data_IF_036706491248
#
_entry.id   IF_036706491248
#
_cell.length_a   1.000
_cell.length_b   1.000
_cell.length_c   1.000
_cell.angle_alpha   90.00
_cell.angle_beta   90.00
_cell.angle_gamma   90.00
#
_symmetry.space_group_name_H-M   'P 1'
#
loop_
_entity.id
_entity.type
_entity.pdbx_description
1 polymer ?
#
# COMPACT_ATOMS: atom_id res chain seq x y z
N UNK A 1 -13.02 -2.84 -45.88
CA UNK A 1 -13.65 -4.22 -44.97
C UNK A 1 -13.06 -4.84 -43.92
N UNK A 2 -13.46 -5.45 -42.92
CA UNK A 2 -13.60 -5.70 -41.72
C UNK A 2 -14.68 -6.26 -40.32
N UNK A 3 -14.65 -5.95 -39.45
CA UNK A 3 -15.64 -6.07 -38.65
C UNK A 3 -16.70 -4.65 -38.08
N UNK A 4 -15.67 -3.56 -38.27
CA UNK A 4 -15.92 -2.46 -37.29
C UNK A 4 -17.39 -1.67 -38.23
N UNK A 5 -17.93 -0.76 -37.39
CA UNK A 5 -19.11 0.05 -37.85
C UNK A 5 -19.16 0.60 -39.36
N UNK A 6 -20.16 0.07 -40.04
CA UNK A 6 -20.35 1.02 -41.31
C UNK A 6 -19.09 0.08 -42.17
N UNK A 7 -18.67 -1.15 -42.19
CA UNK A 7 -17.45 -1.49 -42.51
C UNK A 7 -17.34 -1.01 -44.16
N UNK A 8 -17.38 -1.17 -45.28
CA UNK A 8 -17.11 -0.87 -46.48
C UNK A 8 -18.12 0.17 -47.53
N UNK A 9 -18.24 0.99 -46.30
CA UNK A 9 -19.06 2.62 -46.91
C UNK A 9 -18.07 3.88 -46.40
N UNK A 10 -18.82 4.69 -46.85
CA UNK A 10 -18.03 6.07 -46.27
C UNK A 10 -18.38 6.33 -45.66
N UNK A 11 -18.85 6.07 -44.49
CA UNK A 11 -19.17 6.19 -42.82
C UNK A 11 -18.47 5.23 -42.37
N UNK A 12 -17.24 4.66 -42.61
CA UNK A 12 -16.68 3.34 -41.78
C UNK A 12 -15.40 3.79 -42.10
N UNK A 13 -14.26 3.08 -41.51
CA UNK A 13 -12.83 3.59 -41.86
C UNK A 13 -12.31 3.48 -43.15
N UNK A 14 -11.93 4.34 -43.67
CA UNK A 14 -11.01 4.63 -45.15
C UNK A 14 -9.60 5.12 -45.19
N UNK A 15 -9.16 4.23 -45.75
CA UNK A 15 -7.31 4.22 -46.04
C UNK A 15 -7.66 4.94 -47.61
N UNK A 16 -6.56 6.48 -47.73
CA UNK A 16 -6.01 6.67 -48.65
C UNK A 16 -4.83 6.04 -49.12
N UNK A 17 -4.97 5.51 -50.02
CA UNK A 17 -4.15 4.89 -51.25
C UNK A 17 -3.31 5.40 -52.30
N UNK A 18 -2.04 5.92 -51.72
CA UNK A 18 -1.03 7.12 -52.73
C UNK A 18 -0.22 6.06 -53.78
N UNK A 19 -0.53 6.17 -54.70
CA UNK A 19 0.63 5.41 -55.54
C UNK A 19 1.34 5.82 -56.26
N UNK A 20 2.94 6.09 -56.20
CA UNK A 20 3.88 6.59 -56.98
C UNK A 20 4.93 5.90 -57.77
N UNK A 21 5.44 6.24 -59.25
CA UNK A 21 5.98 5.04 -59.85
C UNK A 21 5.68 4.18 -59.84
N UNK A 22 4.39 3.55 -60.09
CA UNK A 22 3.94 1.59 -59.73
C UNK A 22 4.33 1.16 -58.73
N UNK A 23 4.70 1.89 -57.47
CA UNK A 23 4.09 1.24 -56.36
C UNK A 23 2.90 1.84 -55.76
N UNK A 24 2.69 0.93 -54.43
CA UNK A 24 1.83 1.75 -53.35
C UNK A 24 3.12 2.64 -52.17
N UNK A 25 2.69 3.94 -52.31
CA UNK A 25 3.68 4.21 -51.10
C UNK A 25 3.36 3.97 -49.77
N UNK A 26 4.98 3.92 -48.88
CA UNK A 26 4.42 3.67 -47.71
C UNK A 26 3.51 4.21 -46.84
N UNK A 27 3.17 3.54 -45.78
CA UNK A 27 2.46 4.15 -44.72
C UNK A 27 3.14 5.36 -43.98
N UNK A 28 2.81 6.72 -43.84
CA UNK A 28 2.62 7.58 -43.30
C UNK A 28 1.86 8.36 -42.58
N UNK A 29 2.32 10.16 -42.76
CA UNK A 29 1.38 10.78 -42.15
C UNK A 29 1.06 11.93 -43.35
N UNK A 30 1.65 12.10 -44.42
CA UNK A 30 1.12 13.06 -45.56
C UNK A 30 0.55 12.51 -46.49
N UNK A 31 -1.08 12.92 -47.01
CA UNK A 31 -1.64 12.54 -47.48
C UNK A 31 -0.84 13.28 -49.20
N UNK A 32 -1.16 12.40 -50.22
CA UNK A 32 -0.56 12.35 -51.50
C UNK A 32 0.66 12.27 -52.11
N UNK A 33 1.45 12.05 -50.51
CA UNK A 33 2.93 11.45 -50.58
C UNK A 33 2.64 10.15 -50.19
N UNK A 34 2.38 9.90 -49.20
CA UNK A 34 1.63 8.08 -47.80
C UNK A 34 0.57 7.71 -48.65
N UNK A 35 0.96 6.05 -48.08
CA UNK A 35 -0.60 6.07 -48.00
C UNK A 35 -0.91 6.15 -46.59
N UNK A 36 -2.08 6.78 -46.02
CA UNK A 36 -3.08 7.32 -45.20
C UNK A 36 -4.07 6.49 -44.28
N UNK A 37 -4.15 6.59 -43.79
CA UNK A 37 -5.27 6.42 -42.47
C UNK A 37 -6.49 8.17 -43.08
N UNK A 38 -7.45 8.00 -44.08
CA UNK A 38 -8.11 9.31 -43.91
C UNK A 38 -9.25 9.18 -43.11
N UNK A 39 -10.13 8.04 -42.44
CA UNK A 39 -10.97 8.33 -41.90
C UNK A 39 -10.66 6.88 -40.83
N UNK A 40 -10.88 7.30 -39.35
CA UNK A 40 -10.78 5.93 -38.21
C UNK A 40 -12.06 5.66 -38.42
N UNK A 41 -12.49 4.34 -38.57
CA UNK A 41 -13.78 3.95 -38.49
C UNK A 41 -13.80 3.44 -36.81
N UNK A 42 -15.21 3.27 -36.25
CA UNK A 42 -15.65 2.30 -34.67
C UNK A 42 -15.46 0.51 -34.92
N UNK A 43 -14.96 0.38 -33.72
CA UNK A 43 -15.04 -0.96 -33.42
C UNK A 43 -14.03 -2.13 -34.58
N UNK A 44 -13.26 -2.10 -35.40
CA UNK A 44 -12.74 -2.63 -36.29
C UNK A 44 -11.65 -3.53 -35.03
N UNK A 45 -11.92 -4.63 -35.12
CA UNK A 45 -11.01 -5.77 -34.22
C UNK A 45 -10.19 -6.44 -35.63
N UNK A 46 -10.43 -6.21 -36.99
CA UNK A 46 -10.07 -6.94 -38.26
C UNK A 46 -10.39 -6.25 -39.36
N UNK A 47 -9.51 -5.92 -40.28
CA UNK A 47 -9.50 -5.04 -41.75
C UNK A 47 -9.07 -5.82 -42.85
N UNK A 48 -9.96 -5.44 -43.91
CA UNK A 48 -9.48 -6.11 -45.23
C UNK A 48 -9.32 -4.87 -46.08
N UNK A 49 -8.21 -4.20 -46.97
CA UNK A 49 -8.35 -3.63 -48.26
C UNK A 49 -8.59 -4.33 -49.30
N UNK A 50 -9.73 -4.18 -50.11
CA UNK A 50 -9.26 -4.73 -51.51
C UNK A 50 -9.13 -3.78 -52.30
N UNK A 51 -7.47 -4.15 -53.32
CA UNK A 51 -7.40 -3.18 -54.32
C UNK A 51 -8.10 -4.09 -55.94
N UNK A 52 -8.52 -4.85 -55.77
CA UNK A 52 -9.31 -5.17 -56.96
C UNK A 52 -10.50 -4.36 -57.79
N UNK A 53 -10.77 -4.51 -58.99
CA UNK A 53 -11.64 -3.94 -59.95
C UNK A 53 -12.58 -3.30 -59.11
N UNK A 54 -13.35 -2.32 -59.15
CA UNK A 54 -14.62 -1.80 -58.20
C UNK A 54 -14.86 -1.75 -57.23
N UNK A 55 -13.60 -2.16 -56.41
CA UNK A 55 -13.58 -1.72 -54.62
C UNK A 55 -12.41 -0.41 -54.52
N UNK A 56 -11.55 0.09 -55.36
CA UNK A 56 -10.80 1.24 -55.27
C UNK A 56 -11.81 2.42 -55.82
N UNK A 57 -11.55 3.65 -55.42
CA UNK A 57 -12.28 4.80 -55.45
C UNK A 57 -11.32 5.88 -55.66
N UNK A 58 -11.85 7.44 -56.67
CA UNK A 58 -11.19 8.36 -56.77
C UNK A 58 -11.49 9.41 -55.99
N UNK A 59 -12.41 9.13 -55.04
CA UNK A 59 -12.94 10.06 -54.05
C UNK A 59 -13.26 9.43 -52.60
N UNK A 60 -13.64 10.33 -51.64
CA UNK A 60 -13.82 9.69 -49.64
C UNK A 60 -15.16 9.73 -49.62
N UNK A 61 -16.25 9.73 -50.46
CA UNK A 61 -18.06 9.21 -50.65
C UNK A 61 -17.43 7.50 -51.13
N UNK A 62 -16.43 7.35 -52.17
CA UNK A 62 -16.78 5.73 -52.35
C UNK A 62 -18.03 5.62 -53.44
N UNK A 63 -17.73 7.18 -54.47
CA UNK A 63 -19.12 6.51 -55.29
C UNK A 63 -18.28 6.44 -56.39
N UNK A 64 -17.54 6.51 -56.94
CA UNK A 64 -16.25 6.72 -58.11
C UNK A 64 -15.73 5.88 -58.08
N UNK A 65 -16.08 4.88 -58.83
CA UNK A 65 -15.00 4.02 -58.76
C UNK A 65 -13.37 4.00 -59.79
N UNK A 66 -12.48 3.80 -59.18
CA UNK A 66 -11.22 3.89 -60.48
C UNK A 66 -10.44 2.79 -60.01
N UNK A 67 -10.12 2.10 -61.06
CA UNK A 67 -9.31 0.94 -60.61
C UNK A 67 -7.70 1.35 -60.72
N UNK A 68 -6.89 0.84 -59.54
CA UNK A 68 -5.66 0.97 -59.65
C UNK A 68 -4.75 0.91 -60.31
N UNK A 69 -5.24 -0.81 -61.26
CA UNK A 69 -4.55 -1.59 -61.76
C UNK A 69 -3.41 -1.87 -61.29
N UNK A 70 -2.11 -2.82 -61.97
CA UNK A 70 -1.34 -3.62 -61.52
C UNK A 70 -1.33 -4.68 -60.78
N UNK A 71 -0.20 -5.57 -60.43
CA UNK A 71 0.23 -6.82 -59.18
C UNK A 71 0.80 -7.07 -58.45
N UNK A 72 0.29 -7.34 -57.57
CA UNK A 72 1.14 -7.92 -56.21
C UNK A 72 1.17 -6.81 -55.15
N UNK A 73 0.81 -6.12 -55.40
CA UNK A 73 0.33 -4.67 -54.44
C UNK A 73 -0.49 -5.52 -53.36
N UNK A 74 -0.23 -5.11 -51.95
CA UNK A 74 -0.94 -5.39 -50.96
C UNK A 74 -1.34 -4.30 -49.90
N UNK A 75 -1.98 -4.19 -48.94
CA UNK A 75 -1.94 -3.31 -47.70
C UNK A 75 -2.42 -4.00 -46.65
N UNK A 76 -1.98 -4.19 -45.18
CA UNK A 76 -1.92 -4.98 -44.14
C UNK A 76 -2.84 -4.07 -43.36
N UNK A 77 -4.02 -4.19 -42.58
CA UNK A 77 -4.74 -3.23 -41.74
C UNK A 77 -4.01 -3.48 -39.93
N UNK A 78 -3.17 -2.93 -39.46
CA UNK A 78 -3.15 -2.97 -38.03
C UNK A 78 -3.84 -2.43 -37.77
N UNK A 79 -4.47 -3.08 -36.04
CA UNK A 79 -5.57 -2.51 -35.38
C UNK A 79 -5.03 -2.44 -33.94
N UNK A 80 -5.01 -1.73 -33.51
CA UNK A 80 -4.61 -1.25 -31.68
C UNK A 80 -5.17 -2.76 -31.14
N UNK A 81 -5.07 -2.73 -29.55
CA UNK A 81 -5.35 -3.48 -29.04
C UNK A 81 -6.91 -2.69 -28.57
N UNK A 82 -7.76 -3.39 -28.15
CA UNK A 82 -9.37 -3.44 -27.24
C UNK A 82 -8.62 -2.13 -26.50
N UNK A 83 -9.50 -0.78 -26.92
CA UNK A 83 -9.32 0.14 -25.63
C UNK A 83 -8.36 1.44 -26.20
N UNK A 84 -7.03 0.44 -27.02
CA UNK A 84 -6.20 1.27 -27.57
C UNK A 84 -5.35 0.95 -26.22
N UNK A 85 -3.86 1.49 -27.16
CA UNK A 85 -2.35 1.45 -25.96
C UNK A 85 -2.55 2.24 -24.76
N UNK A 86 -2.29 1.45 -24.01
CA UNK A 86 -2.32 2.06 -22.81
C UNK A 86 -3.97 2.25 -21.74
N UNK A 87 -5.04 1.65 -22.33
CA UNK A 87 -5.37 1.58 -22.11
C UNK A 87 -5.56 1.04 -20.53
N UNK A 88 -4.93 -0.24 -20.51
CA UNK A 88 -4.52 -0.91 -19.65
C UNK A 88 -2.95 -1.30 -19.45
N UNK A 89 -2.68 -0.53 -18.98
CA UNK A 89 -0.87 -0.59 -18.86
C UNK A 89 -0.63 -1.76 -18.12
N UNK A 90 -1.26 -2.13 -16.99
CA UNK A 90 -0.86 -3.42 -16.17
C UNK A 90 -0.48 -4.79 -16.98
N UNK A 91 -1.80 -4.77 -17.86
CA UNK A 91 -1.84 -5.92 -18.75
C UNK A 91 -0.94 -5.55 -19.95
N UNK A 92 -1.07 -5.14 -20.31
CA UNK A 92 -0.19 -4.59 -21.80
C UNK A 92 1.01 -5.05 -21.22
N UNK A 93 1.94 -4.37 -20.30
CA UNK A 93 3.20 -4.41 -20.21
C UNK A 93 3.42 -5.93 -19.24
N UNK A 94 2.32 -6.37 -18.91
CA UNK A 94 2.43 -7.93 -17.91
C UNK A 94 3.30 -7.86 -16.67
N UNK A 95 2.73 -6.32 -15.66
CA UNK A 95 2.48 -6.30 -14.41
C UNK A 95 2.40 -7.78 -13.83
N UNK A 96 2.58 -8.20 -13.63
CA UNK A 96 2.83 -10.21 -12.64
C UNK A 96 3.23 -9.52 -11.18
N UNK A 97 3.64 -9.18 -10.89
CA UNK A 97 3.90 -8.52 -9.34
C UNK A 97 3.86 -7.44 -9.01
N UNK A 98 3.52 -7.36 -7.79
CA UNK A 98 3.26 -6.00 -6.74
C UNK A 98 4.67 -5.92 -5.95
N UNK A 99 5.34 -5.14 -5.89
CA UNK A 99 5.78 -4.67 -4.93
C UNK A 99 6.01 -4.17 -3.87
N UNK A 100 5.95 -3.83 -2.77
CA UNK A 100 6.14 -3.18 -1.37
C UNK A 100 7.44 -3.13 -1.25
N UNK A 101 8.17 -1.90 -0.68
CA UNK A 101 9.44 -1.46 -0.18
C UNK A 101 9.19 -0.40 0.92
N UNK A 102 9.82 -0.49 1.84
CA UNK A 102 9.33 0.55 2.97
C UNK A 102 10.66 0.18 4.14
N UNK A 103 11.39 1.70 4.32
CA UNK A 103 12.55 1.57 4.51
C UNK A 103 12.17 2.47 6.70
N UNK A 104 12.59 1.53 7.39
CA UNK A 104 12.78 1.92 8.54
C UNK A 104 13.67 2.51 9.08
N UNK A 105 14.29 3.62 9.55
CA UNK A 105 15.02 4.07 10.17
C UNK A 105 15.01 4.72 11.89
N UNK A 106 15.82 4.36 12.50
CA UNK A 106 15.68 4.84 14.07
C UNK A 106 14.49 4.20 14.67
N UNK A 107 14.10 5.25 15.09
CA UNK A 107 12.57 5.34 16.04
C UNK A 107 11.18 5.59 14.96
N UNK A 108 11.28 5.83 14.00
CA UNK A 108 10.61 6.93 12.62
C UNK A 108 8.92 7.39 13.98
N UNK A 109 9.05 8.72 13.75
CA UNK A 109 8.07 9.33 14.84
C UNK A 109 8.20 8.56 15.84
N UNK A 110 9.27 8.36 16.49
CA UNK A 110 8.77 7.88 18.18
C UNK A 110 8.25 6.85 18.04
N UNK A 111 7.23 6.47 16.74
CA UNK A 111 6.52 5.36 17.34
C UNK A 111 6.83 3.50 17.23
N UNK A 112 8.13 3.46 16.65
CA UNK A 112 8.92 2.09 16.93
C UNK A 112 10.06 1.62 17.84
N UNK A 113 10.05 1.02 18.47
CA UNK A 113 11.08 1.27 19.61
C UNK A 113 12.68 0.85 19.01
N UNK A 114 13.42 1.37 19.31
CA UNK A 114 14.91 0.82 18.96
C UNK A 114 15.53 -0.39 19.95
N UNK A 115 14.77 -0.06 21.14
CA UNK A 115 15.66 -1.31 22.44
C UNK A 115 15.43 -2.41 22.42
N UNK A 116 14.43 -2.86 21.60
CA UNK A 116 13.25 -4.02 21.61
C UNK A 116 14.13 -4.60 20.34
N UNK A 117 13.85 -6.10 20.52
CA UNK A 117 13.42 -6.86 18.63
C UNK A 117 12.04 -7.09 18.59
N UNK A 118 12.07 -7.22 17.15
CA UNK A 118 10.97 -7.65 15.98
C UNK A 118 11.25 -8.94 16.06
N UNK A 119 9.66 -9.46 15.64
CA UNK A 119 10.03 -11.24 15.36
C UNK A 119 8.61 -11.28 14.45
N UNK A 120 8.04 -10.43 13.89
CA UNK A 120 7.08 -10.29 12.83
C UNK A 120 6.93 -9.38 11.93
N UNK A 121 6.74 -9.37 10.47
CA UNK A 121 6.28 -8.85 9.71
C UNK A 121 5.36 -8.91 9.22
N UNK A 122 4.19 -8.03 8.34
CA UNK A 122 2.76 -8.61 7.97
C UNK A 122 2.15 -7.39 6.84
N UNK A 123 1.26 -7.70 6.73
CA UNK A 123 0.31 -6.37 5.60
C UNK A 123 -1.09 -6.47 6.20
N UNK A 124 -1.37 -5.78 7.14
CA UNK A 124 -2.96 -5.14 7.77
C UNK A 124 -3.94 -4.43 6.66
N UNK A 125 -4.83 -4.72 6.01
CA UNK A 125 -5.43 -3.98 5.41
C UNK A 125 -6.60 -3.28 6.55
N UNK A 126 -6.64 -1.97 5.91
CA UNK A 126 -7.75 -0.81 6.40
C UNK A 126 -7.95 -0.96 8.54
N UNK A 127 -6.61 -1.21 8.87
CA UNK A 127 -6.38 -0.91 10.37
C UNK A 127 -7.18 0.46 10.76
N UNK A 128 -7.62 0.69 11.87
CA UNK A 128 -8.30 1.89 12.21
C UNK A 128 -7.81 2.90 13.68
N UNK A 129 -8.24 4.29 13.65
CA UNK A 129 -7.67 4.24 14.34
C UNK A 129 -8.12 4.18 16.48
N UNK A 130 -7.37 3.78 16.91
CA UNK A 130 -7.71 3.78 18.48
C UNK A 130 -9.35 4.27 19.23
N UNK A 131 -10.27 3.12 19.28
CA UNK A 131 -11.55 4.25 19.84
C UNK A 131 -12.30 4.45 18.73
N UNK A 132 -11.85 4.66 17.21
CA UNK A 132 -12.79 4.70 16.28
C UNK A 132 -13.02 3.61 15.24
N UNK A 133 -13.83 4.27 13.76
CA UNK A 133 -14.13 3.28 13.38
C UNK A 133 -13.50 3.72 12.01
N UNK A 134 -12.75 4.94 12.25
CA UNK A 134 -12.22 5.51 10.81
C UNK A 134 -10.78 4.62 9.94
N UNK A 135 -10.65 4.71 9.35
CA UNK A 135 -9.22 3.81 8.83
C UNK A 135 -8.13 5.06 9.05
N UNK A 136 -6.99 4.10 9.41
CA UNK A 136 -6.16 5.28 10.00
C UNK A 136 -5.30 5.65 8.62
N UNK A 137 -4.78 6.79 8.68
CA UNK A 137 -4.25 7.23 7.57
C UNK A 137 -2.42 7.91 7.51
N UNK A 138 -2.12 7.62 9.38
CA UNK A 138 -0.89 8.05 9.46
C UNK A 138 0.37 7.13 9.11
N UNK A 139 1.78 7.97 8.48
CA UNK A 139 2.49 7.07 7.71
C UNK A 139 3.11 6.13 8.98
N UNK A 140 3.30 6.16 10.27
CA UNK A 140 3.63 5.56 11.19
C UNK A 140 2.57 5.39 12.33
N UNK A 141 2.55 4.60 13.10
CA UNK A 141 1.29 4.31 14.19
C UNK A 141 2.38 3.77 15.45
N UNK A 142 2.31 3.80 16.84
CA UNK A 142 2.82 3.21 17.99
C UNK A 142 1.37 2.41 18.07
N UNK A 143 1.61 1.35 18.42
CA UNK A 143 1.22 0.00 18.98
C UNK A 143 1.24 -0.52 20.34
N UNK A 144 1.86 0.40 21.20
CA UNK A 144 1.95 0.08 22.38
C UNK A 144 0.82 0.91 23.39
N UNK A 145 0.95 0.87 24.39
CA UNK A 145 0.62 1.98 25.60
C UNK A 145 1.78 1.88 26.21
N UNK A 146 1.68 3.41 26.90
CA UNK A 146 2.42 3.95 28.01
C UNK A 146 1.83 4.64 29.04
N UNK A 147 2.85 4.51 29.69
CA UNK A 147 2.49 4.79 31.11
C UNK A 147 3.61 5.57 31.20
N UNK A 148 3.80 7.13 32.00
CA UNK A 148 4.32 8.06 32.74
C UNK A 148 4.39 7.45 34.40
N UNK A 149 5.40 7.53 34.96
CA UNK A 149 5.35 7.60 36.15
C UNK A 149 5.62 8.40 36.78
N UNK A 150 4.90 9.23 38.04
CA UNK A 150 5.43 10.31 39.01
C UNK A 150 7.01 9.85 40.21
N UNK A 151 6.83 8.38 39.95
CA UNK A 151 7.80 7.91 41.02
C UNK A 151 8.10 6.35 40.38
N UNK A 152 9.30 6.37 39.85
CA UNK A 152 9.71 4.78 39.86
C UNK A 152 11.21 4.26 40.55
N UNK A 153 11.52 3.09 40.50
CA UNK A 153 12.66 2.45 41.43
C UNK A 153 12.99 0.90 40.68
N UNK A 154 13.78 0.95 40.16
CA UNK A 154 15.18 -0.13 39.66
C UNK A 154 14.64 -0.02 38.39
N UNK A 155 14.74 -1.05 37.13
CA UNK A 155 14.90 -0.66 35.76
C UNK A 155 14.00 -1.76 35.51
N UNK A 156 13.36 -1.70 34.78
CA UNK A 156 12.40 -2.76 33.62
C UNK A 156 13.11 -3.32 32.84
N UNK A 157 12.77 -4.72 32.53
CA UNK A 157 13.50 -5.21 31.72
C UNK A 157 12.37 -5.27 30.36
N UNK A 158 12.72 -5.27 29.35
CA UNK A 158 11.92 -5.92 28.06
C UNK A 158 11.88 -7.04 28.50
N UNK A 159 10.35 -7.41 27.64
CA UNK A 159 9.36 -9.01 27.75
C UNK A 159 8.74 -9.74 29.16
N UNK A 160 9.53 -8.64 30.41
CA UNK A 160 9.01 -8.88 31.57
C UNK A 160 7.54 -8.60 31.44
N UNK A 161 6.70 -9.42 32.47
CA UNK A 161 5.31 -9.46 32.95
C UNK A 161 5.05 -8.24 33.76
N UNK A 162 4.45 -7.44 34.16
CA UNK A 162 3.77 -6.25 35.24
C UNK A 162 2.44 -6.08 35.15
N UNK A 163 2.83 -6.52 36.67
CA UNK A 163 1.14 -6.49 37.16
C UNK A 163 0.82 -4.69 37.93
N UNK A 164 -0.51 -4.87 38.78
CA UNK A 164 -1.14 -4.16 39.85
C UNK A 164 -1.68 -4.58 40.37
N UNK A 165 -0.93 -5.16 41.60
CA UNK A 165 -1.56 -5.78 42.49
C UNK A 165 -3.30 -5.52 43.03
N UNK A 166 -3.55 -4.13 43.04
CA UNK A 166 -4.35 -3.70 43.63
C UNK A 166 -5.97 -3.82 42.87
N UNK A 167 -5.51 -4.08 41.54
CA UNK A 167 -6.95 -3.92 40.45
C UNK A 167 -6.62 -5.34 39.51
N UNK A 168 -5.29 -5.89 39.52
CA UNK A 168 -5.22 -7.33 38.94
C UNK A 168 -5.05 -7.24 37.09
N UNK A 169 -4.36 -5.75 37.24
CA UNK A 169 -3.87 -5.53 35.67
C UNK A 169 -2.83 -6.18 35.66
N UNK A 170 -2.18 -6.67 34.27
CA UNK A 170 -1.44 -7.38 33.76
C UNK A 170 -1.06 -7.05 32.33
N UNK A 171 0.56 -6.77 32.02
CA UNK A 171 1.03 -6.29 30.64
C UNK A 171 1.90 -6.93 30.22
N UNK A 172 2.74 -6.64 29.63
CA UNK A 172 4.31 -6.83 29.16
C UNK A 172 4.92 -5.72 28.79
N UNK A 173 5.94 -5.70 29.15
CA UNK A 173 7.07 -4.74 28.98
C UNK A 173 7.15 -4.93 27.49
N UNK A 174 7.68 -3.45 26.60
CA UNK A 174 7.81 -3.38 25.28
C UNK A 174 9.31 -2.61 25.97
N UNK A 175 9.38 -1.44 26.77
CA UNK A 175 10.26 -0.88 26.53
C UNK A 175 10.39 0.21 27.92
N UNK A 176 11.49 0.51 28.42
CA UNK A 176 11.37 1.09 29.51
C UNK A 176 12.24 2.22 29.42
N UNK A 177 11.93 3.85 29.40
CA UNK A 177 12.22 5.28 29.05
C UNK A 177 12.72 5.84 30.59
N UNK A 178 14.30 5.27 31.22
CA UNK A 178 14.57 5.98 32.56
C UNK A 178 14.61 7.25 32.64
N UNK A 179 14.79 8.27 31.29
CA UNK A 179 15.21 9.65 31.21
C UNK A 179 13.52 10.22 31.42
N UNK A 180 12.78 9.77 30.50
CA UNK A 180 11.44 10.66 30.67
C UNK A 180 10.18 9.58 31.73
N UNK A 181 10.71 8.74 32.70
CA UNK A 181 9.90 7.81 33.50
C UNK A 181 8.79 7.22 32.49
N UNK A 182 9.12 6.65 31.55
CA UNK A 182 7.88 6.46 30.12
C UNK A 182 8.10 4.32 30.12
N UNK A 183 7.09 4.07 30.72
CA UNK A 183 7.17 2.46 30.69
C UNK A 183 6.11 2.17 29.18
N UNK A 184 6.29 1.89 28.38
CA UNK A 184 5.83 1.52 26.80
C UNK A 184 5.29 -0.34 27.15
N UNK A 185 4.11 -0.94 27.02
CA UNK A 185 3.34 -1.86 27.56
C UNK A 185 2.62 -2.56 26.54
N UNK A 186 2.51 -3.48 26.39
CA UNK A 186 1.40 -4.28 25.57
C UNK A 186 0.30 -4.86 26.59
N UNK A 187 -1.12 -5.05 25.88
CA UNK A 187 -1.95 -5.59 27.05
C UNK A 187 -3.05 -6.99 26.38
N UNK A 188 -2.35 -8.30 25.51
CA UNK A 188 -3.37 -8.89 25.23
C UNK A 188 -4.33 -9.66 25.77
N UNK A 189 -5.45 -10.92 24.93
CA UNK A 189 -6.05 -11.52 25.51
C UNK A 189 -5.55 -12.82 26.24
N UNK A 190 -3.94 -12.75 26.58
CA UNK A 190 -3.58 -13.80 27.32
C UNK A 190 -3.11 -13.92 28.47
N UNK A 191 -3.28 -15.07 29.11
CA UNK A 191 -2.85 -15.40 30.80
C UNK A 191 -1.36 -14.70 30.82
N UNK A 192 -1.33 -14.01 31.92
CA UNK A 192 -0.12 -13.24 31.84
C UNK A 192 0.22 -12.40 30.88
N UNK A 193 -0.41 -12.48 30.22
CA UNK A 193 0.12 -11.00 29.09
C UNK A 193 -1.14 -10.42 28.73
N UNK A 194 -1.63 -9.93 29.97
CA UNK A 194 -2.85 -8.49 29.41
C UNK A 194 -4.52 -9.16 30.45
N UNK A 195 -4.33 -10.16 31.01
CA UNK A 195 -5.61 -10.94 31.25
C UNK A 195 -4.69 -11.14 33.02
N UNK A 196 -5.51 -11.38 34.16
CA UNK A 196 -5.46 -11.58 35.28
C UNK A 196 -5.40 -12.88 35.59
N UNK A 197 -4.10 -13.35 36.15
CA UNK A 197 -3.81 -14.61 36.13
C UNK A 197 -4.54 -15.69 36.96
N UNK A 198 -5.24 -15.31 37.88
CA UNK A 198 -6.48 -15.98 38.96
C UNK A 198 -8.01 -15.47 38.01
N UNK A 199 -8.57 -14.73 37.24
CA UNK A 199 -10.17 -14.21 37.23
C UNK A 199 -9.68 -14.90 35.59
N UNK A 200 -8.66 -14.28 34.46
CA UNK A 200 -8.52 -14.43 33.47
C UNK A 200 -9.55 -13.34 32.55
N UNK A 201 -10.30 -12.26 33.74
CA UNK A 201 -10.43 -11.30 32.95
C UNK A 201 -9.38 -10.18 32.81
N UNK A 202 -9.79 -9.46 31.16
CA UNK A 202 -8.88 -8.29 30.68
C UNK A 202 -8.86 -7.27 31.67
N UNK A 203 -8.10 -6.57 32.61
CA UNK A 203 -8.33 -5.48 33.26
C UNK A 203 -6.91 -4.35 32.82
N UNK A 204 -7.87 -3.06 32.65
CA UNK A 204 -6.45 -1.96 32.15
C UNK A 204 -5.90 -1.37 33.27
N UNK A 205 -4.59 -1.17 33.15
CA UNK A 205 -4.17 -0.06 33.61
C UNK A 205 -4.44 1.02 34.40
N UNK A 206 -4.40 1.34 35.43
CA UNK A 206 -5.71 2.34 35.95
C UNK A 206 -5.29 3.03 37.30
N UNK A 207 -5.45 4.47 37.21
CA UNK A 207 -5.53 5.17 38.42
C UNK A 207 -3.90 5.75 38.46
N UNK A 208 -3.61 5.83 39.63
CA UNK A 208 -2.06 6.31 40.83
C UNK A 208 -1.42 4.63 40.98
N UNK A 209 -1.89 3.54 41.20
CA UNK A 209 -1.71 2.01 41.56
C UNK A 209 -0.04 1.96 41.13
N UNK A 210 0.54 0.77 42.13
CA UNK A 210 1.70 0.83 42.05
C UNK A 210 1.63 -0.05 41.31
N UNK A 211 2.47 -0.31 40.02
CA UNK A 211 3.27 -1.08 38.47
C UNK A 211 4.33 -1.84 39.21
N UNK A 212 3.98 -3.29 39.40
CA UNK A 212 5.57 -3.72 39.62
C UNK A 212 6.14 -5.03 38.60
N UNK A 213 7.31 -4.71 38.18
CA UNK A 213 8.11 -5.88 37.07
C UNK A 213 8.04 -7.05 37.96
N UNK A 214 8.01 -8.26 37.28
CA UNK A 214 8.01 -9.43 37.92
C UNK A 214 9.01 -9.89 37.88
N UNK A 215 10.51 -9.93 37.18
CA UNK A 215 11.67 -10.44 36.75
C UNK A 215 12.52 -9.36 37.61
N UNK A 216 12.41 -8.12 36.89
CA UNK A 216 13.08 -6.76 37.64
C UNK A 216 12.91 -6.54 39.25
N UNK A 217 11.86 -6.89 39.64
CA UNK A 217 11.13 -6.07 40.73
C UNK A 217 11.22 -4.44 40.80
N UNK A 218 11.19 -4.25 39.27
CA UNK A 218 11.02 -2.71 39.57
C UNK A 218 9.80 -1.83 40.03
N UNK A 219 9.53 -1.10 40.33
CA UNK A 219 8.22 -0.17 41.03
C UNK A 219 8.19 0.94 39.91
N UNK A 220 6.84 1.42 39.68
CA UNK A 220 6.32 2.90 39.34
C UNK A 220 5.12 3.11 39.85
N UNK A 221 4.91 4.04 40.21
CA UNK A 221 3.66 4.61 40.43
C UNK A 221 3.71 5.89 39.61
N UNK A 222 2.23 5.76 38.78
CA UNK A 222 1.78 6.39 37.45
C UNK A 222 1.83 7.91 38.37
N UNK A 223 1.65 8.83 37.11
CA UNK A 223 1.62 10.34 37.13
C UNK A 223 -0.47 10.15 37.62
N UNK A 224 -0.59 11.32 38.45
CA UNK A 224 -1.91 11.71 38.47
C UNK A 224 -2.36 12.77 37.73
N UNK A 225 -1.50 13.40 36.71
CA UNK A 225 -1.55 14.77 36.05
C UNK A 225 -2.57 14.70 35.22
N UNK A 226 -3.48 15.19 35.11
CA UNK A 226 -4.99 15.00 34.19
C UNK A 226 -4.61 14.94 33.11
N UNK A 227 -3.62 15.64 32.28
CA UNK A 227 -3.28 16.19 30.81
C UNK A 227 -2.31 16.60 30.88
N UNK A 228 -0.99 15.75 30.23
CA UNK A 228 0.72 16.17 30.14
C UNK A 228 0.83 15.67 28.90
N UNK A 229 1.71 16.76 27.77
CA UNK A 229 2.54 16.72 26.87
C UNK A 229 3.73 16.05 26.89
N UNK A 230 4.57 14.92 26.50
CA UNK A 230 5.62 14.82 27.04
C UNK A 230 6.47 14.90 25.78
N UNK A 231 7.77 16.13 25.57
CA UNK A 231 8.76 15.47 24.36
C UNK A 231 9.49 14.44 24.09
N UNK A 232 9.40 13.86 23.73
CA UNK A 232 10.59 12.54 23.05
C UNK A 232 11.35 13.13 22.42
N UNK A 233 12.69 12.12 22.48
CA UNK A 233 13.87 11.71 22.26
C UNK A 233 13.81 12.94 20.85
N UNK A 234 12.96 12.41 19.77
CA UNK A 234 13.29 12.78 18.22
C UNK A 234 12.23 14.08 17.92
N UNK A 235 11.50 14.78 19.76
CA UNK A 235 11.13 15.62 19.51
C UNK A 235 9.21 16.03 19.00
N UNK A 236 8.91 14.65 18.75
CA UNK A 236 7.70 14.47 18.42
C UNK A 236 6.89 14.65 20.48
N UNK A 237 5.68 14.06 20.08
CA UNK A 237 5.14 14.62 21.47
C UNK A 237 4.17 13.48 21.61
N UNK A 238 3.77 13.10 23.23
CA UNK A 238 2.98 11.93 23.50
C UNK A 238 2.09 12.63 24.43
N UNK A 239 0.92 12.62 24.52
CA UNK A 239 0.19 13.35 25.25
C UNK A 239 -0.45 12.25 25.85
N UNK A 240 -0.45 12.26 27.13
CA UNK A 240 -0.75 11.16 28.10
C UNK A 240 -1.82 11.87 29.39
N UNK A 241 -3.07 11.16 29.79
CA UNK A 241 -4.42 11.26 30.21
C UNK A 241 -4.11 10.87 31.69
N UNK A 242 -3.76 11.41 32.99
CA UNK A 242 -3.60 10.81 33.83
C UNK A 242 -2.81 9.71 34.27
N UNK A 243 -1.72 10.19 33.41
CA UNK A 243 -0.06 9.14 33.58
C UNK A 243 -0.48 8.26 32.38
N UNK A 244 -1.33 8.08 31.38
CA UNK A 244 -1.17 6.80 30.54
C UNK A 244 -2.01 7.51 29.29
N UNK A 245 -1.09 6.98 28.19
CA UNK A 245 -1.66 7.27 26.58
C UNK A 245 -1.88 5.34 26.01
N UNK A 246 -2.76 5.19 25.27
CA UNK A 246 -3.59 4.76 24.15
C UNK A 246 -2.33 4.26 23.11
N UNK A 247 -2.06 3.10 22.43
CA UNK A 247 -2.03 2.95 21.20
C UNK A 247 -2.75 4.09 20.19
N UNK A 248 -1.77 3.98 19.04
CA UNK A 248 -2.37 5.16 17.95
C UNK A 248 -3.17 4.48 16.94
N UNK A 249 -3.39 3.18 16.73
CA UNK A 249 -4.29 2.13 16.42
C UNK A 249 -5.26 1.15 17.49
N UNK A 250 -6.09 0.88 16.74
CA UNK A 250 -7.49 -0.32 17.56
C UNK A 250 -6.80 -1.54 17.27
N UNK A 251 -6.45 -2.14 18.73
CA UNK A 251 -6.37 -3.48 18.62
C UNK A 251 -7.32 -4.39 17.89
N UNK A 252 -7.02 -5.10 17.04
CA UNK A 252 -7.84 -6.57 16.42
C UNK A 252 -8.85 -5.24 15.58
N UNK A 253 -8.39 -4.58 14.72
CA UNK A 253 -8.75 -4.26 13.72
C UNK A 253 -8.15 -4.14 12.22
N UNK A 254 -8.65 -3.34 11.15
CA UNK A 254 -8.24 -4.86 9.78
C UNK A 254 -8.40 -5.60 9.50
N UNK A 255 -7.83 -6.20 8.49
CA UNK A 255 -7.29 -7.66 7.73
C UNK A 255 -6.23 -8.13 7.84
N UNK A 256 -5.36 -8.98 8.19
CA UNK A 256 -4.26 -9.74 7.85
C UNK A 256 -4.12 -10.19 6.74
N UNK A 257 -3.89 -9.74 5.34
CA UNK A 257 -3.55 -10.61 4.24
C UNK A 257 -1.88 -11.15 4.44
N UNK A 258 -1.17 -10.63 5.28
CA UNK A 258 0.27 -11.63 4.88
C UNK A 258 0.90 -11.15 6.50
N UNK A 259 1.34 -12.37 6.94
CA UNK A 259 1.72 -12.69 7.93
C UNK A 259 3.45 -13.69 7.87
N UNK A 260 4.50 -13.21 7.97
CA UNK A 260 5.83 -13.73 8.76
C UNK A 260 6.72 -13.21 9.90
N UNK A 261 6.51 -14.77 10.66
CA UNK A 261 7.31 -14.89 11.66
C UNK A 261 8.82 -15.35 11.37
N UNK A 262 9.74 -14.40 12.00
CA UNK A 262 11.09 -14.52 12.02
C UNK A 262 11.82 -14.61 13.42
N UNK A 263 13.02 -15.48 13.03
CA UNK A 263 14.00 -14.93 14.46
C UNK A 263 14.03 -13.49 15.13
N UNK A 264 14.30 -13.19 16.21
CA UNK A 264 14.32 -12.31 16.86
C UNK A 264 15.67 -11.25 15.97
N UNK A 265 15.51 -10.30 15.39
CA UNK A 265 15.75 -9.35 15.17
C UNK A 265 16.18 -8.26 15.71
N UNK A 266 17.20 -7.92 16.57
CA UNK A 266 17.68 -6.72 17.17
C UNK A 266 17.75 -5.70 16.92
N UNK A 267 17.29 -4.56 17.06
CA UNK A 267 16.98 -2.84 16.58
C UNK A 267 18.05 -2.36 17.14
N UNK A 268 18.83 -1.34 16.60
CA UNK A 268 19.40 -0.28 17.43
C UNK A 268 18.95 1.52 16.18
N UNK A 269 19.45 2.20 17.27
CA UNK A 269 19.33 4.02 16.52
C UNK A 269 20.29 4.00 15.16
N UNK A 270 21.37 3.36 14.96
CA UNK A 270 22.45 3.56 14.31
C UNK A 270 22.00 2.68 12.85
N UNK A 271 20.65 1.58 13.02
CA UNK A 271 20.41 0.89 12.11
C UNK A 271 19.18 1.46 11.19
N UNK A 272 19.56 1.37 9.48
CA UNK A 272 18.26 1.14 9.07
C UNK A 272 17.87 -0.32 8.20
N UNK A 273 16.72 -0.17 8.65
CA UNK A 273 16.19 -1.73 8.18
C UNK A 273 15.40 -1.48 6.67
N UNK A 274 15.57 -2.52 5.64
CA UNK A 274 14.95 -2.45 4.27
C UNK A 274 13.65 -3.61 4.54
N UNK A 275 12.48 -3.63 4.49
CA UNK A 275 11.69 -4.60 4.04
C UNK A 275 10.40 -4.59 2.86
N UNK A 276 10.96 -5.42 1.89
CA UNK A 276 10.55 -5.67 0.79
C UNK A 276 9.67 -6.74 0.75
N UNK A 277 8.43 -6.77 -0.09
CA UNK A 277 7.49 -7.57 0.05
C UNK A 277 7.16 -7.81 -1.38
N UNK A 278 7.26 -8.85 -1.89
CA UNK A 278 7.10 -9.11 -3.52
C UNK A 278 5.56 -10.22 -3.39
N UNK A 279 4.88 -9.53 -4.21
CA UNK A 279 3.58 -10.49 -4.20
C UNK A 279 3.16 -10.69 -6.01
N UNK A 280 2.89 -12.19 -6.18
CA UNK A 280 2.54 -12.64 -7.82
C UNK A 280 1.10 -13.14 -7.76
N UNK A 281 0.64 -12.73 -9.10
CA UNK A 281 -1.15 -12.92 -9.23
C UNK A 281 -0.75 -13.73 -10.80
#
# INVERSE_FOLDING_TARGET
YGDGTSQGTSSGAIVRITVSSGAIAAFGLTAGTDTTVHATGAGYTFGYVNLGAGYTFSDSSLSSASNMGGSGGAVEVIISPEGGHGSNAVTELGGHYLMTATTISQAENDDFSTANDFRTVGIVVDPTNYGTTTVATATTARQTFAVKFASSTGVFEADEVITQASTGAVGKVVEWDSTLSILYYQQESFKGFGTNSTTGGLVAFSGTNLITGATSSATGTPSSTSSETVTLANSNTLTLTSGYANPELQADSGDIIYLENRKPIQRSSDQTEDIKIIIEF
#
